data_IF_909325445700
#
_entry.id   IF_909325445700
#
_cell.length_a   1.000
_cell.length_b   1.000
_cell.length_c   1.000
_cell.angle_alpha   90.00
_cell.angle_beta   90.00
_cell.angle_gamma   90.00
#
_symmetry.space_group_name_H-M   'P 1'
#
loop_
_entity.id
_entity.type
_entity.pdbx_description
1 polymer ?
#
# COMPACT_ATOMS: atom_id res chain seq x y z
N UNK A 1 8.76 -9.03 -1.35
CA UNK A 1 9.78 -8.34 -1.74
C UNK A 1 10.41 -7.36 -2.64
N UNK A 2 10.30 -6.14 -2.78
CA UNK A 2 10.69 -5.10 -3.36
C UNK A 2 11.95 -4.55 -3.66
N UNK A 3 12.31 -5.09 -4.96
CA UNK A 3 13.72 -4.73 -5.64
C UNK A 3 13.28 -3.31 -6.38
N UNK A 4 12.38 -2.33 -6.25
CA UNK A 4 11.92 -1.35 -7.01
C UNK A 4 12.05 -1.70 -8.50
N UNK A 5 11.67 -2.68 -9.28
CA UNK A 5 11.99 -2.96 -10.55
C UNK A 5 11.76 -4.48 -11.20
N UNK A 6 11.65 -4.86 -11.86
CA UNK A 6 11.12 -5.98 -12.93
C UNK A 6 12.63 -6.94 -13.06
N UNK A 7 13.62 -7.52 -11.45
CA UNK A 7 14.53 -7.64 -11.90
C UNK A 7 14.76 -8.82 -12.78
N UNK A 8 13.95 -9.99 -12.93
CA UNK A 8 14.43 -11.52 -13.14
C UNK A 8 14.04 -11.00 -15.11
N UNK A 9 13.28 -9.88 -15.80
CA UNK A 9 12.88 -9.99 -16.68
C UNK A 9 14.15 -8.65 -17.52
N UNK A 10 14.77 -8.77 -16.56
CA UNK A 10 16.24 -7.48 -17.12
C UNK A 10 16.19 -6.08 -16.79
N UNK A 11 15.59 -5.96 -15.43
CA UNK A 11 15.80 -4.70 -15.05
C UNK A 11 14.59 -3.57 -15.64
N UNK A 12 13.03 -3.80 -15.76
CA UNK A 12 12.30 -2.85 -16.50
C UNK A 12 11.66 -1.97 -15.38
N UNK A 13 10.99 -1.01 -15.49
CA UNK A 13 10.08 -0.10 -15.23
C UNK A 13 9.60 -0.74 -14.58
N UNK A 14 8.68 -0.66 -12.82
CA UNK A 14 7.45 -1.07 -12.56
C UNK A 14 6.91 0.28 -11.74
N UNK A 15 5.34 0.03 -11.42
CA UNK A 15 4.90 1.18 -10.30
C UNK A 15 5.90 1.74 -9.14
N UNK A 16 6.72 0.39 -8.85
CA UNK A 16 7.45 0.55 -7.64
C UNK A 16 8.97 1.21 -7.80
N UNK A 17 9.02 1.27 -8.86
CA UNK A 17 10.35 2.25 -9.25
C UNK A 17 9.99 3.53 -8.95
N UNK A 18 11.15 4.45 -8.28
CA UNK A 18 11.68 5.40 -7.30
C UNK A 18 11.63 6.83 -8.41
N UNK A 19 11.50 7.80 -8.44
CA UNK A 19 11.59 9.31 -8.98
C UNK A 19 13.13 9.09 -9.27
N UNK A 20 13.45 9.25 -10.28
CA UNK A 20 14.56 9.53 -10.87
C UNK A 20 15.72 8.32 -11.12
N UNK A 21 15.08 7.04 -10.89
CA UNK A 21 15.60 5.62 -11.19
C UNK A 21 15.78 5.54 -12.55
N UNK A 22 17.19 4.80 -12.87
CA UNK A 22 17.04 4.29 -14.23
C UNK A 22 16.61 3.13 -14.27
N UNK A 23 15.61 2.98 -15.86
CA UNK A 23 15.44 1.03 -15.77
C UNK A 23 15.06 1.44 -17.00
N UNK A 24 14.78 -0.32 -17.89
CA UNK A 24 14.27 0.16 -18.87
C UNK A 24 12.81 0.55 -18.95
N UNK A 25 12.24 1.30 -19.80
CA UNK A 25 10.97 2.09 -19.83
C UNK A 25 11.00 2.79 -19.30
N UNK A 26 11.92 3.48 -18.39
CA UNK A 26 12.43 4.98 -17.80
C UNK A 26 13.63 5.12 -18.20
N UNK A 27 14.51 5.13 -19.51
CA UNK A 27 15.69 5.41 -19.86
C UNK A 27 16.41 6.92 -18.98
N UNK A 28 15.71 7.92 -18.73
CA UNK A 28 15.91 9.15 -19.03
C UNK A 28 15.30 9.25 -17.29
N UNK A 29 15.28 8.26 -16.84
CA UNK A 29 15.24 8.26 -14.97
C UNK A 29 13.30 8.32 -15.34
N UNK A 30 12.73 7.40 -14.48
CA UNK A 30 11.32 7.99 -13.87
C UNK A 30 10.84 9.06 -13.93
N UNK A 31 9.36 9.41 -14.27
CA UNK A 31 8.87 10.79 -13.67
C UNK A 31 8.20 10.87 -13.00
N UNK A 32 7.50 9.42 -12.33
CA UNK A 32 6.56 9.99 -11.22
C UNK A 32 6.93 8.94 -10.27
N UNK A 33 6.33 9.21 -9.32
CA UNK A 33 6.99 9.31 -7.76
C UNK A 33 6.77 7.70 -7.61
N UNK A 34 7.30 6.89 -6.62
CA UNK A 34 6.64 5.34 -6.24
C UNK A 34 5.46 5.27 -5.60
N UNK A 35 4.65 4.07 -6.34
CA UNK A 35 3.47 3.85 -6.01
C UNK A 35 3.58 3.17 -4.07
N UNK A 36 2.72 4.49 -3.35
CA UNK A 36 2.77 3.89 -1.77
C UNK A 36 1.66 2.88 -1.55
N UNK A 37 2.01 1.63 -1.76
CA UNK A 37 1.53 0.21 -1.67
C UNK A 37 1.21 -0.05 -0.16
N UNK A 38 1.69 0.62 0.54
CA UNK A 38 1.66 0.80 2.33
C UNK A 38 0.46 1.18 2.37
N UNK A 39 0.46 2.37 2.24
CA UNK A 39 -0.65 3.58 2.53
C UNK A 39 -1.84 3.13 2.22
N UNK A 40 -1.29 2.63 0.96
CA UNK A 40 -3.00 2.23 0.25
C UNK A 40 -3.58 1.06 0.95
N UNK A 41 -2.95 -0.35 1.83
CA UNK A 41 -3.00 -1.28 2.38
C UNK A 41 -3.78 -1.05 3.54
N UNK A 42 -3.30 0.05 4.45
CA UNK A 42 -3.86 0.56 5.61
C UNK A 42 -4.97 1.10 5.18
N UNK A 43 -5.54 1.96 4.19
CA UNK A 43 -7.24 2.45 4.28
C UNK A 43 -8.03 1.97 4.18
N UNK A 44 -7.61 0.26 4.01
CA UNK A 44 -9.15 -1.15 4.89
C UNK A 44 -8.95 -0.82 6.00
N UNK A 45 -7.87 -1.09 7.00
CA UNK A 45 -8.07 -0.67 8.38
C UNK A 45 -7.92 -1.84 9.06
N UNK A 46 -8.20 -2.33 8.55
CA UNK A 46 -8.50 -4.46 8.64
C UNK A 46 -7.23 -5.08 8.50
N UNK A 47 -6.36 -4.78 7.80
CA UNK A 47 -5.04 -5.01 7.21
C UNK A 47 -4.14 -4.99 7.45
N UNK A 48 -2.72 -6.17 8.56
CA UNK A 48 -1.63 -5.71 9.12
C UNK A 48 -0.58 -5.12 8.16
N UNK A 49 -0.21 -4.40 8.11
CA UNK A 49 0.96 -4.14 7.02
C UNK A 49 2.10 -3.21 7.88
N UNK A 50 3.34 -3.86 7.20
CA UNK A 50 4.71 -3.43 7.58
C UNK A 50 5.54 -3.49 6.41
N UNK A 51 6.56 -2.61 6.75
CA UNK A 51 7.74 -1.79 5.89
C UNK A 51 8.68 -2.21 6.92
N UNK A 52 9.58 -3.42 6.15
CA UNK A 52 10.94 -3.70 6.61
C UNK A 52 12.15 -3.29 5.73
N UNK A 53 13.33 -3.61 6.79
CA UNK A 53 14.43 -3.78 5.76
C UNK A 53 15.50 -4.62 7.21
N UNK A 54 16.00 -5.80 6.43
CA UNK A 54 16.58 -6.37 7.22
C UNK A 54 18.38 -5.73 7.52
N UNK A 55 18.84 -5.08 6.73
CA UNK A 55 20.10 -4.39 6.70
C UNK A 55 19.98 -2.81 8.15
N UNK A 56 18.89 -2.30 7.87
CA UNK A 56 18.65 -1.69 8.83
C UNK A 56 17.98 -1.95 10.38
N UNK A 57 17.45 -3.12 10.38
CA UNK A 57 16.83 -2.99 11.58
C UNK A 57 16.28 -4.98 11.84
N UNK A 58 17.10 -5.90 12.33
CA UNK A 58 16.65 -7.06 12.31
C UNK A 58 16.37 -7.86 13.30
N UNK A 59 15.90 -7.23 14.51
CA UNK A 59 14.68 -7.02 15.91
C UNK A 59 13.18 -6.70 15.06
N UNK A 60 13.39 -5.37 14.51
CA UNK A 60 11.97 -4.91 13.92
C UNK A 60 11.68 -5.49 12.73
N UNK A 61 12.25 -6.47 11.73
CA UNK A 61 12.23 -7.00 10.63
C UNK A 61 11.72 -8.77 11.31
N UNK A 62 12.13 -9.23 12.44
CA UNK A 62 11.28 -10.63 12.74
C UNK A 62 10.64 -10.26 13.97
N UNK A 63 10.17 -8.99 14.31
CA UNK A 63 8.64 -8.34 15.03
C UNK A 63 7.91 -8.59 14.16
N UNK A 64 8.14 -7.66 13.32
CA UNK A 64 6.84 -7.40 12.04
C UNK A 64 6.51 -9.20 11.59
N UNK A 65 7.67 -9.57 10.99
CA UNK A 65 7.31 -11.17 10.41
C UNK A 65 6.54 -11.62 11.44
N UNK A 66 6.15 -11.77 13.02
CA UNK A 66 6.04 -13.00 13.57
C UNK A 66 4.72 -12.40 14.09
N UNK A 67 4.64 -10.40 14.02
CA UNK A 67 3.18 -10.31 14.19
C UNK A 67 2.29 -10.26 12.71
N UNK A 68 2.83 -10.17 11.70
CA UNK A 68 2.27 -10.54 10.89
C UNK A 68 1.60 -12.16 10.45
N UNK A 69 2.45 -12.92 10.81
CA UNK A 69 1.93 -14.22 10.83
C UNK A 69 0.79 -14.70 11.47
N UNK A 70 1.39 -14.29 13.30
CA UNK A 70 0.03 -14.45 14.46
C UNK A 70 -1.26 -13.36 13.89
N UNK A 71 -1.19 -12.33 12.74
CA UNK A 71 -2.34 -11.94 13.07
C UNK A 71 -3.78 -12.27 12.27
N UNK A 72 -5.19 -12.47 13.00
CA UNK A 72 -5.91 -13.20 12.51
C UNK A 72 -6.35 -12.09 11.21
N UNK A 73 -5.66 -12.22 10.31
CA UNK A 73 -6.47 -11.52 9.13
C UNK A 73 -5.30 -11.28 7.83
N UNK A 74 -5.60 -10.34 7.16
CA UNK A 74 -4.62 -10.16 5.87
C UNK A 74 -3.34 -9.35 6.22
N UNK A 75 -2.07 -10.01 5.53
CA UNK A 75 -1.28 -8.98 6.22
C UNK A 75 -0.07 -9.02 5.07
N UNK A 76 0.19 -7.62 5.20
CA UNK A 76 0.95 -7.22 4.02
C UNK A 76 2.76 -6.90 4.78
N UNK A 77 3.67 -7.53 4.06
CA UNK A 77 4.48 -7.23 4.27
C UNK A 77 5.73 -6.65 3.22
N UNK A 78 6.12 -5.31 3.34
CA UNK A 78 6.99 -5.00 1.86
C UNK A 78 8.09 -4.62 2.33
N UNK A 79 9.34 -5.68 2.23
CA UNK A 79 10.61 -5.52 2.30
C UNK A 79 11.91 -5.35 1.56
N UNK A 80 12.74 -4.29 1.56
CA UNK A 80 13.50 -3.70 1.25
C UNK A 80 14.79 -4.13 0.75
N UNK A 81 14.41 -4.84 -0.65
CA UNK A 81 15.62 -5.85 -1.00
C UNK A 81 16.41 -5.22 -2.46
N UNK A 82 17.97 -5.34 -1.75
CA UNK A 82 18.78 -4.77 -3.01
C UNK A 82 18.93 -5.80 -4.05
N UNK A 83 19.30 -5.36 -4.96
CA UNK A 83 19.14 -6.43 -6.48
C UNK A 83 20.54 -5.88 -7.38
N UNK A 84 20.96 -6.90 -8.05
CA UNK A 84 22.14 -6.45 -8.78
C UNK A 84 21.56 -5.52 -9.88
N UNK A 85 20.35 -5.06 -10.26
CA UNK A 85 19.97 -3.74 -11.29
C UNK A 85 20.10 -2.67 -10.43
N UNK A 86 20.23 -3.03 -9.71
CA UNK A 86 20.09 -1.32 -8.96
C UNK A 86 21.72 -1.13 -8.85
N UNK A 87 22.40 -1.92 -9.45
CA UNK A 87 24.33 -1.70 -9.38
C UNK A 87 24.88 -1.01 -8.25
N UNK A 88 24.98 -1.46 -7.21
CA UNK A 88 25.34 -1.06 -5.66
C UNK A 88 27.35 -0.57 -6.48
N UNK A 89 27.80 0.16 -6.36
CA UNK A 89 29.04 0.33 -6.65
C UNK A 89 30.05 -0.29 -5.59
N UNK A 90 29.69 -0.75 -4.15
CA UNK A 90 30.81 -1.43 -3.75
C UNK A 90 30.54 -2.95 -3.54
N UNK A 91 30.01 -3.18 -4.48
CA UNK A 91 28.77 -4.91 -4.87
C UNK A 91 27.78 -5.13 -3.57
N UNK A 92 27.50 -6.21 -4.43
CA UNK A 92 26.25 -6.93 -3.40
C UNK A 92 26.79 -7.75 -1.90
N UNK A 93 27.89 -7.80 -1.79
CA UNK A 93 28.60 -8.04 -0.21
C UNK A 93 28.36 -6.66 0.32
N UNK A 94 28.10 -5.34 0.41
CA UNK A 94 27.33 -4.36 1.15
C UNK A 94 25.86 -4.05 0.76
N UNK A 95 25.10 -5.19 0.39
CA UNK A 95 23.55 -5.46 0.79
C UNK A 95 23.32 -4.56 1.95
N UNK A 96 23.53 -5.55 2.87
CA UNK A 96 22.90 -5.24 4.36
C UNK A 96 23.19 -3.75 4.76
N UNK A 97 24.56 -3.16 4.51
CA UNK A 97 24.62 -1.72 5.05
C UNK A 97 24.06 -0.93 3.90
N UNK A 98 23.56 -1.55 1.83
CA UNK A 98 23.08 -0.59 1.77
C UNK A 98 21.58 -0.59 1.88
N UNK A 99 20.60 -1.40 3.02
CA UNK A 99 19.55 -1.42 3.19
C UNK A 99 19.46 -0.74 4.82
N UNK A 100 20.61 -0.64 5.14
CA UNK A 100 20.76 0.66 6.56
C UNK A 100 20.82 2.14 6.10
N UNK A 101 21.63 2.21 4.94
CA UNK A 101 21.53 3.53 4.48
C UNK A 101 20.11 3.92 3.87
N UNK A 102 19.45 3.44 2.95
CA UNK A 102 18.23 3.31 2.78
C UNK A 102 17.13 3.68 3.65
N UNK A 103 17.15 3.25 5.07
CA UNK A 103 16.41 3.40 5.90
C UNK A 103 16.87 4.75 6.59
N UNK A 104 18.38 5.22 7.02
CA UNK A 104 19.09 6.44 7.50
C UNK A 104 18.83 7.47 6.78
N UNK A 105 18.68 7.13 5.59
CA UNK A 105 18.55 8.37 4.47
C UNK A 105 16.85 9.12 4.47
N UNK A 106 16.40 7.97 5.20
CA UNK A 106 15.24 8.32 4.95
C UNK A 106 14.14 7.79 3.48
N UNK A 107 15.04 7.09 2.87
CA UNK A 107 14.68 6.60 1.69
C UNK A 107 13.45 5.26 1.92
N UNK A 108 13.79 5.01 2.61
CA UNK A 108 13.10 3.49 2.50
C UNK A 108 12.91 3.48 4.45
N UNK A 109 11.35 4.09 4.19
CA UNK A 109 10.60 4.41 6.09
C UNK A 109 10.31 2.73 6.41
N UNK A 110 10.73 2.43 7.59
CA UNK A 110 10.39 1.64 8.38
C UNK A 110 9.25 1.94 9.88
N UNK A 111 7.65 0.54 9.43
CA UNK A 111 6.35 1.00 9.97
C UNK A 111 5.73 -0.22 10.51
N UNK A 112 4.78 -0.62 11.36
CA UNK A 112 4.06 -1.19 11.53
C UNK A 112 2.64 -0.79 11.27
N UNK A 113 1.51 -1.31 11.15
CA UNK A 113 0.22 -0.90 10.98
C UNK A 113 -0.38 -2.33 11.61
N UNK A 114 -0.50 -2.37 12.78
CA UNK A 114 -1.45 -3.24 13.50
C UNK A 114 -2.71 -3.69 13.90
N UNK A 115 -4.08 -3.47 13.03
CA UNK A 115 -5.24 -3.43 13.60
C UNK A 115 -5.75 -3.31 14.60
N UNK A 116 -5.05 -4.59 15.82
CA UNK A 116 -5.47 -5.03 17.13
C UNK A 116 -5.18 -4.44 18.15
N UNK A 117 -4.13 -3.17 17.90
CA UNK A 117 -3.69 -2.09 18.75
C UNK A 117 -5.31 -0.67 18.72
N UNK A 118 -6.17 -0.58 17.27
CA UNK A 118 -6.81 -0.12 17.44
C UNK A 118 -8.43 -0.68 18.55
N UNK A 119 -8.18 -1.72 18.42
CA UNK A 119 -9.07 -2.60 19.72
C UNK A 119 -9.01 -1.94 20.73
N UNK A 120 -7.64 -2.04 21.27
CA UNK A 120 -6.97 -1.12 22.81
C UNK A 120 -7.31 -0.51 22.58
N UNK A 121 -7.64 1.06 21.87
CA UNK A 121 -7.84 1.85 21.98
C UNK A 121 -6.69 2.89 22.01
N UNK A 122 -5.56 1.92 21.19
CA UNK A 122 -4.17 2.83 20.79
C UNK A 122 -4.31 3.05 19.48
N UNK A 123 -3.20 3.63 19.11
CA UNK A 123 -3.13 4.14 17.63
C UNK A 123 -2.23 2.68 16.74
N UNK A 124 -2.61 2.50 15.63
CA UNK A 124 -2.48 1.34 14.75
C UNK A 124 -1.49 1.38 14.06
N UNK A 125 -0.95 2.59 13.94
CA UNK A 125 0.52 2.82 13.05
C UNK A 125 1.31 3.41 13.94
N UNK A 126 2.87 2.36 14.25
CA UNK A 126 3.86 2.54 14.79
C UNK A 126 4.69 2.95 14.09
N UNK A 127 5.45 4.25 13.65
CA UNK A 127 6.45 4.53 12.61
C UNK A 127 7.78 4.23 13.76
N UNK A 128 8.19 3.51 12.84
CA UNK A 128 10.24 3.06 13.65
C UNK A 128 11.09 4.06 13.02
N UNK A 129 11.25 4.56 11.90
CA UNK A 129 12.29 5.46 11.29
C UNK A 129 12.46 6.51 11.91
N UNK A 130 13.93 6.91 12.12
CA UNK A 130 14.31 8.03 12.92
C UNK A 130 14.25 9.24 11.53
N UNK A 131 14.58 10.16 12.01
CA UNK A 131 14.65 11.64 10.94
C UNK A 131 16.06 11.14 10.32
N UNK A 132 15.56 11.61 9.00
CA UNK A 132 16.60 11.18 7.88
C UNK A 132 17.57 12.73 8.15
N UNK A 133 18.73 11.86 8.04
CA UNK A 133 20.16 12.35 8.21
C UNK A 133 20.98 13.21 7.34
N UNK A 134 20.02 13.39 6.70
CA UNK A 134 20.81 14.22 4.91
C UNK A 134 21.76 13.14 4.38
N UNK A 135 21.74 11.80 4.43
CA UNK A 135 22.58 10.67 3.46
C UNK A 135 22.02 10.93 1.94
N UNK A 136 20.92 10.89 1.89
CA UNK A 136 20.15 10.87 0.90
C UNK A 136 21.34 11.26 -0.38
N UNK A 137 21.64 12.02 -0.63
CA UNK A 137 22.54 12.77 -1.88
C UNK A 137 23.77 11.19 -1.94
N UNK A 138 23.86 10.90 -1.02
CA UNK A 138 25.10 9.47 -0.66
C UNK A 138 24.77 8.62 -1.30
N UNK A 139 23.68 7.99 -0.61
CA UNK A 139 22.94 6.97 -1.06
C UNK A 139 22.61 7.02 -2.36
N UNK A 140 22.02 7.83 -2.86
CA UNK A 140 21.64 7.41 -4.40
C UNK A 140 22.64 7.44 -5.54
N UNK A 141 24.09 8.34 -4.56
CA UNK A 141 25.09 8.12 -5.79
C UNK A 141 26.06 6.66 -5.29
N UNK A 142 25.46 5.81 -4.58
CA UNK A 142 25.89 4.62 -4.39
C UNK A 142 25.86 3.72 -5.14
N UNK A 143 24.68 4.07 -6.14
CA UNK A 143 23.96 3.18 -7.35
C UNK A 143 23.84 4.02 -8.14
N UNK A 144 24.04 2.89 -9.42
CA UNK A 144 24.45 3.27 -10.50
C UNK A 144 22.70 3.37 -11.39
N UNK A 145 21.72 2.77 -11.22
CA UNK A 145 20.26 3.42 -11.30
C UNK A 145 20.55 4.92 -11.01
N UNK A 146 21.14 5.49 -10.34
CA UNK A 146 20.57 7.07 -10.33
C UNK A 146 22.25 7.44 -10.87
N UNK A 147 22.90 7.28 -10.22
CA UNK A 147 24.49 7.91 -10.65
C UNK A 147 24.82 7.46 -12.12
N UNK A 148 23.93 6.84 -12.83
CA UNK A 148 24.11 7.06 -14.25
C UNK A 148 23.40 8.16 -15.51
N UNK A 149 22.20 8.60 -14.60
CA UNK A 149 21.11 9.68 -14.91
C UNK A 149 22.22 10.90 -14.77
N UNK A 150 22.95 10.82 -13.63
CA UNK A 150 23.79 12.10 -13.43
C UNK A 150 24.77 12.79 -14.64
N UNK A 151 25.41 11.61 -14.84
CA UNK A 151 26.52 11.49 -15.94
C UNK A 151 25.78 11.10 -17.57
N UNK A 152 24.83 11.14 -17.73
CA UNK A 152 24.16 11.11 -19.07
C UNK A 152 23.55 12.42 -19.20
N UNK A 153 22.46 12.99 -17.94
CA UNK A 153 21.38 14.02 -18.07
C UNK A 153 21.68 14.72 -16.78
N UNK A 154 22.60 15.25 -16.57
CA UNK A 154 22.94 15.96 -14.83
C UNK A 154 22.22 17.47 -14.39
N UNK A 155 21.51 18.14 -15.84
CA UNK A 155 20.28 19.18 -15.21
C UNK A 155 19.03 18.35 -14.79
N UNK A 156 18.84 17.36 -15.51
CA UNK A 156 17.58 16.34 -15.44
C UNK A 156 17.79 15.75 -13.71
N UNK A 157 18.98 15.02 -13.71
CA UNK A 157 19.31 14.48 -12.40
C UNK A 157 18.83 14.96 -11.25
N UNK A 158 19.92 16.13 -10.90
CA UNK A 158 19.34 17.21 -10.25
C UNK A 158 18.31 17.95 -9.86
N UNK A 159 17.34 18.03 -10.91
CA UNK A 159 15.89 18.48 -11.26
C UNK A 159 15.10 17.41 -9.90
N UNK A 160 14.95 16.03 -10.90
CA UNK A 160 14.42 14.79 -10.31
C UNK A 160 15.18 14.38 -8.50
N UNK A 161 16.34 14.41 -8.63
CA UNK A 161 16.96 14.64 -7.32
C UNK A 161 15.81 15.08 -6.02
N UNK A 162 16.61 16.21 -6.27
CA UNK A 162 15.58 17.23 -5.71
C UNK A 162 13.96 17.13 -5.66
N UNK A 163 13.11 16.64 -6.27
CA UNK A 163 11.87 16.27 -6.28
C UNK A 163 11.39 15.14 -5.39
N UNK A 164 12.69 14.06 -5.59
CA UNK A 164 12.86 12.58 -4.47
C UNK A 164 13.13 13.00 -3.11
N UNK A 165 13.99 14.23 -2.77
CA UNK A 165 14.00 14.44 -1.33
C UNK A 165 12.63 15.04 -1.12
N UNK A 166 12.46 16.07 -1.73
CA UNK A 166 10.75 16.70 -1.51
C UNK A 166 9.69 15.40 -1.36
N UNK A 167 9.68 14.14 -1.80
CA UNK A 167 8.96 13.62 -1.34
C UNK A 167 8.85 12.70 -0.75
N UNK A 168 10.09 12.56 -0.01
CA UNK A 168 10.56 11.25 1.04
C UNK A 168 10.43 12.38 1.95
N UNK A 169 10.47 13.58 2.29
CA UNK A 169 10.26 14.81 3.34
C UNK A 169 8.80 14.63 3.46
N UNK A 170 8.04 14.78 2.45
CA UNK A 170 6.44 15.29 2.71
C UNK A 170 5.95 13.76 3.42
N UNK A 171 6.40 12.47 2.54
CA UNK A 171 5.91 11.18 3.22
C UNK A 171 6.65 10.86 4.68
N UNK A 172 7.90 11.27 4.99
CA UNK A 172 7.93 11.67 6.21
C UNK A 172 6.87 12.11 7.04
N UNK A 173 6.89 12.97 6.55
CA UNK A 173 5.38 14.10 7.54
C UNK A 173 4.49 13.18 7.49
N UNK A 174 3.74 12.72 7.17
CA UNK A 174 2.48 11.89 6.45
C UNK A 174 2.69 10.86 7.88
N UNK A 175 3.57 10.06 7.75
CA UNK A 175 4.02 8.87 8.61
C UNK A 175 3.93 9.26 9.91
N UNK A 176 4.69 10.59 10.45
CA UNK A 176 5.07 11.11 11.74
C UNK A 176 3.99 11.67 12.04
N UNK A 177 2.77 12.53 11.18
CA UNK A 177 1.06 12.68 11.51
C UNK A 177 0.09 11.60 12.20
N UNK A 178 0.85 10.20 11.10
CA UNK A 178 -0.18 9.17 11.96
C UNK A 178 -0.22 8.52 12.62
N UNK A 179 1.58 8.31 13.08
CA UNK A 179 2.14 8.11 14.53
C UNK A 179 1.65 8.82 15.75
N UNK A 180 1.34 9.99 15.30
CA UNK A 180 0.30 11.15 16.38
C UNK A 180 -0.57 11.19 16.32
N UNK A 181 -1.62 10.71 15.55
CA UNK A 181 -3.30 10.48 15.41
C UNK A 181 -3.52 9.57 17.26
N UNK A 182 -4.66 10.14 17.38
CA UNK A 182 -5.10 9.11 18.90
C UNK A 182 -6.48 8.59 18.50
N UNK A 183 -6.84 7.36 18.68
CA UNK A 183 -8.38 7.09 18.75
C UNK A 183 -9.29 7.70 19.34
N UNK A 184 -10.68 7.98 19.08
CA UNK A 184 -11.52 8.67 20.13
C UNK A 184 -12.45 7.25 19.78
N UNK A 185 -13.17 7.46 21.35
CA UNK A 185 -14.18 6.00 21.27
C UNK A 185 -14.93 5.81 20.64
N UNK A 186 -15.43 6.58 19.51
CA UNK A 186 -16.22 6.34 18.32
C UNK A 186 -15.14 5.85 17.17
N UNK A 187 -14.18 6.14 17.32
CA UNK A 187 -13.07 5.08 16.09
C UNK A 187 -12.75 3.63 16.41
N UNK A 188 -13.26 3.02 17.71
CA UNK A 188 -12.88 1.54 18.20
C UNK A 188 -14.21 1.04 17.35
N UNK A 189 -13.38 -0.30 16.34
CA UNK A 189 -14.61 -0.75 15.97
C UNK A 189 -15.42 -1.61 17.12
N UNK A 190 -16.73 -1.42 16.66
CA UNK A 190 -17.83 -2.52 17.82
C UNK A 190 -17.56 -3.96 17.74
N UNK A 191 -17.41 -4.88 18.47
CA UNK A 191 -17.10 -6.47 18.84
C UNK A 191 -18.59 -7.15 18.10
N UNK A 192 -18.58 -7.75 17.28
CA UNK A 192 -19.52 -8.06 16.19
C UNK A 192 -18.89 -8.34 14.79
N UNK A 193 -19.13 -9.83 14.11
CA UNK A 193 -19.01 -10.07 12.93
C UNK A 193 -20.27 -10.01 12.65
N UNK A 194 -20.56 -10.20 10.66
CA UNK A 194 -21.86 -11.01 10.50
C UNK A 194 -22.22 -11.76 11.32
N UNK A 195 -23.66 -12.41 11.01
CA UNK A 195 -23.84 -13.76 11.43
C UNK A 195 -23.85 -14.74 10.10
N UNK A 196 -23.35 -16.10 10.02
CA UNK A 196 -22.56 -16.74 9.26
C UNK A 196 -25.02 -16.85 8.39
N UNK A 197 -25.57 -16.85 8.89
CA UNK A 197 -26.46 -16.94 8.61
C UNK A 197 -26.95 -16.43 7.30
N UNK A 198 -27.77 -16.81 6.29
CA UNK A 198 -27.59 -16.82 4.74
C UNK A 198 -28.93 -15.92 5.13
N UNK A 199 -29.17 -14.80 4.93
CA UNK A 199 -30.43 -13.89 4.70
C UNK A 199 -30.76 -14.75 2.88
N UNK A 200 -31.85 -14.91 3.31
CA UNK A 200 -31.87 -15.46 1.61
C UNK A 200 -32.31 -14.51 0.74
N UNK A 201 -32.36 -14.58 -0.88
CA UNK A 201 -32.00 -13.28 -1.43
C UNK A 201 -33.45 -12.14 -1.44
N UNK A 202 -34.61 -13.26 -1.39
CA UNK A 202 -35.98 -12.80 -0.59
C UNK A 202 -36.05 -11.53 0.73
N UNK A 203 -34.95 -11.67 1.28
CA UNK A 203 -35.38 -11.54 2.72
C UNK A 203 -34.52 -10.08 3.26
N UNK A 204 -35.05 -8.83 2.15
CA UNK A 204 -35.14 -8.06 3.42
C UNK A 204 -36.96 -7.37 3.37
N UNK A 205 -37.20 -8.00 4.60
CA UNK A 205 -38.82 -7.82 4.78
C UNK A 205 -39.65 -8.93 5.37
N UNK A 206 -40.50 -8.96 5.67
CA UNK A 206 -41.68 -10.13 5.39
C UNK A 206 -42.40 -9.22 4.34
N UNK A 207 -42.17 -8.40 3.49
CA UNK A 207 -42.46 -7.63 2.17
C UNK A 207 -41.82 -7.21 1.02
N UNK A 208 -42.67 -7.96 0.08
CA UNK A 208 -42.17 -8.41 -1.17
C UNK A 208 -41.43 -6.79 -1.35
N UNK A 209 -40.24 -6.80 -2.22
CA UNK A 209 -39.81 -5.33 -2.95
C UNK A 209 -40.56 -4.90 -4.18
N UNK A 210 -41.14 -3.10 -3.32
CA UNK A 210 -42.08 -3.05 -4.41
C UNK A 210 -41.92 -2.69 -5.71
N UNK A 211 -40.34 -3.04 -6.41
CA UNK A 211 -40.54 -3.19 -7.85
C UNK A 211 -39.21 -4.26 -7.96
N UNK A 212 -39.06 -4.52 -9.37
CA UNK A 212 -38.22 -5.85 -10.02
C UNK A 212 -37.00 -5.38 -9.07
N UNK A 213 -35.93 -6.05 -8.47
CA UNK A 213 -34.81 -6.01 -8.72
C UNK A 213 -33.53 -6.30 -9.06
N UNK A 214 -34.35 -7.38 -10.18
CA UNK A 214 -33.41 -7.89 -11.32
C UNK A 214 -34.54 -7.55 -12.50
N UNK A 215 -33.75 -7.20 -13.33
CA UNK A 215 -33.88 -7.28 -14.94
C UNK A 215 -34.50 -8.68 -15.60
N UNK A 216 -35.79 -8.83 -15.30
CA UNK A 216 -36.33 -10.28 -15.28
C UNK A 216 -36.72 -10.38 -17.04
N UNK A 217 -36.21 -9.75 -18.06
CA UNK A 217 -36.00 -9.98 -19.60
C UNK A 217 -34.61 -10.51 -19.87
N UNK A 218 -33.38 -10.35 -19.11
CA UNK A 218 -32.13 -10.45 -19.46
C UNK A 218 -31.98 -11.78 -18.75
N UNK A 219 -31.07 -12.38 -19.70
CA UNK A 219 -30.90 -13.78 -18.76
C UNK A 219 -30.06 -14.17 -18.43
N UNK A 220 -28.86 -12.91 -18.25
CA UNK A 220 -27.82 -12.95 -17.37
C UNK A 220 -28.42 -12.59 -15.23
N UNK A 221 -29.43 -12.48 -15.71
CA UNK A 221 -30.18 -11.95 -14.36
C UNK A 221 -31.17 -13.47 -14.10
N UNK A 222 -31.62 -14.19 -14.73
CA UNK A 222 -32.02 -15.66 -14.41
C UNK A 222 -31.39 -16.80 -12.97
N UNK A 223 -32.16 -17.15 -12.76
CA UNK A 223 -31.65 -17.83 -11.27
C UNK A 223 -32.20 -19.21 -11.20
N UNK A 224 -31.33 -20.22 -10.90
CA UNK A 224 -31.97 -21.79 -11.14
C UNK A 224 -32.93 -21.64 -9.86
N UNK A 225 -34.09 -22.37 -9.87
CA UNK A 225 -35.23 -22.40 -8.97
C UNK A 225 -35.58 -21.14 -8.54
N UNK A 226 -35.40 -19.94 -9.12
CA UNK A 226 -36.49 -18.75 -8.78
C UNK A 226 -37.80 -18.62 -9.55
N UNK A 227 -38.59 -18.81 -9.71
CA UNK A 227 -39.67 -18.36 -10.62
C UNK A 227 -39.67 -17.10 -10.92
N UNK A 228 -39.60 -16.49 -12.49
CA UNK A 228 -40.25 -15.21 -12.29
C UNK A 228 -41.34 -14.44 -11.83
N UNK A 229 -41.22 -14.50 -10.71
CA UNK A 229 -42.17 -13.63 -9.93
C UNK A 229 -42.78 -12.60 -10.91
N UNK A 230 -44.40 -12.12 -10.87
CA UNK A 230 -44.34 -10.43 -11.62
C UNK A 230 -44.13 -9.37 -10.29
N UNK A 231 -43.81 -8.75 -11.01
CA UNK A 231 -43.37 -7.26 -10.03
C UNK A 231 -43.56 -6.34 -11.22
N UNK A 232 -43.60 -5.12 -10.26
CA UNK A 232 -43.48 -3.58 -10.58
C UNK A 232 -42.17 -3.66 -11.66
N UNK A 233 -42.32 -3.47 -13.12
CA UNK A 233 -40.89 -3.63 -13.89
C UNK A 233 -40.94 -1.94 -14.26
N UNK A 234 -41.52 -1.00 -13.31
CA UNK A 234 -41.27 0.74 -13.49
C UNK A 234 -41.66 1.27 -14.19
N UNK A 235 -42.14 0.40 -15.79
CA UNK A 235 -42.66 1.16 -16.44
C UNK A 235 -44.06 2.03 -16.59
N UNK A 236 -44.35 1.68 -15.59
CA UNK A 236 -46.16 2.43 -14.88
C UNK A 236 -45.80 3.37 -14.66
N UNK A 237 -44.38 4.20 -14.40
CA UNK A 237 -44.20 5.31 -13.64
C UNK A 237 -44.11 4.97 -11.93
N UNK A 238 -43.76 6.88 -10.91
CA UNK A 238 -43.65 6.28 -9.56
C UNK A 238 -44.37 6.59 -9.01
N UNK A 239 -44.85 5.75 -7.81
CA UNK A 239 -45.80 5.75 -6.61
C UNK A 239 -45.90 6.96 -6.18
N UNK A 240 -46.82 7.86 -6.61
CA UNK A 240 -46.93 9.50 -5.93
C UNK A 240 -47.10 9.26 -4.51
N UNK A 241 -47.51 8.18 -3.81
CA UNK A 241 -47.18 7.85 -2.53
C UNK A 241 -46.17 7.68 -1.61
N UNK A 242 -45.39 7.53 -2.96
CA UNK A 242 -43.81 7.28 -1.89
C UNK A 242 -42.69 8.72 -2.00
N UNK A 243 -43.33 10.21 -2.49
CA UNK A 243 -42.82 11.80 -2.44
C UNK A 243 -43.46 12.34 -1.19
#
# INVERSE_FOLDING_TARGET
MDTEIYSNTGGQCSKATPLGSIAKFASAGKRTAKKDLGRMAMTYGYVYVASISMGADKNQTLKALVEAEAYPGPSLVIAYATCINQGLRKGMGKSMEEGQLAVKSGYWPLYRYNPLLRQQGKNPFVFESREPDRSLQDFLSGEVRYSALEKLKPEISRDLRARLEQDIMERFSIYKNMAEWRPTEGDVPPEGGRSHDRIPADGATEEPAPVCISATSDARYSRPNSPEEACDDGRAGIDKKLE
#
